data_IF_012133871782
#
_entry.id   IF_012133871782
#
_cell.length_a   1.000
_cell.length_b   1.000
_cell.length_c   1.000
_cell.angle_alpha   90.00
_cell.angle_beta   90.00
_cell.angle_gamma   90.00
#
_symmetry.space_group_name_H-M   'P 1'
#
loop_
_entity.id
_entity.type
_entity.pdbx_description
1 polymer ?
#
# COMPACT_ATOMS: atom_id res chain seq x y z
N UNK A 1 6.28 22.64 12.56
CA UNK A 1 5.86 23.52 11.32
C UNK A 1 5.23 22.28 10.35
N UNK A 2 5.14 21.34 10.55
CA UNK A 2 4.21 20.41 9.51
C UNK A 2 2.58 20.56 9.90
N UNK A 3 2.20 20.56 10.82
CA UNK A 3 0.98 20.61 11.29
C UNK A 3 -0.27 21.31 10.68
N UNK A 4 0.97 22.88 10.80
CA UNK A 4 0.21 23.78 10.51
C UNK A 4 -0.16 24.33 9.02
N UNK A 5 0.71 23.45 8.04
CA UNK A 5 0.61 23.83 6.48
C UNK A 5 -0.46 22.42 6.56
N UNK A 6 -0.41 21.41 6.93
CA UNK A 6 -1.68 20.34 6.66
C UNK A 6 -2.74 21.17 6.55
N UNK A 7 -2.84 21.57 7.87
CA UNK A 7 -4.49 22.50 8.22
C UNK A 7 -4.70 23.34 7.34
N UNK A 8 -4.22 24.14 6.86
CA UNK A 8 -4.32 25.31 5.51
C UNK A 8 -4.81 24.13 4.11
N UNK A 9 -3.91 23.14 3.82
CA UNK A 9 -4.45 22.65 3.30
C UNK A 9 -5.27 21.46 3.27
N UNK A 10 -5.50 21.21 4.59
CA UNK A 10 -6.98 20.43 4.63
C UNK A 10 -8.20 21.68 3.83
N UNK A 11 -8.46 22.54 4.06
CA UNK A 11 -8.80 23.31 4.37
C UNK A 11 -8.87 23.66 2.69
N UNK A 12 -8.36 23.60 1.55
CA UNK A 12 -8.06 23.90 0.33
C UNK A 12 -8.55 22.87 -0.23
N UNK A 13 -8.19 21.68 0.26
CA UNK A 13 -8.88 20.19 -0.26
C UNK A 13 -9.61 19.98 0.06
N UNK A 14 -10.53 20.16 1.08
CA UNK A 14 -11.99 20.40 1.55
C UNK A 14 -12.91 20.65 0.30
N UNK A 15 -12.39 22.08 -0.09
CA UNK A 15 -13.11 22.56 -0.74
C UNK A 15 -12.82 21.91 -1.90
N UNK A 16 -12.17 21.21 -2.45
CA UNK A 16 -11.82 20.42 -3.96
C UNK A 16 -12.00 19.05 -3.80
N UNK A 17 -12.40 18.58 -2.88
CA UNK A 17 -12.58 17.30 -2.79
C UNK A 17 -14.39 16.63 -2.43
N UNK A 18 -15.32 17.78 -2.50
CA UNK A 18 -16.79 17.49 -2.49
C UNK A 18 -16.82 16.73 -0.63
N UNK A 19 -16.11 16.56 0.31
CA UNK A 19 -16.51 15.97 1.63
C UNK A 19 -15.51 15.94 2.37
N UNK A 20 -15.42 16.53 3.90
CA UNK A 20 -14.35 16.37 4.37
C UNK A 20 -14.05 15.01 4.96
N UNK A 21 -15.42 14.12 5.67
CA UNK A 21 -14.53 12.99 5.39
C UNK A 21 -13.58 11.77 4.85
N UNK A 22 -13.71 12.24 3.44
CA UNK A 22 -13.25 11.99 2.47
C UNK A 22 -11.54 12.40 2.86
N UNK A 23 -11.16 13.81 3.17
CA UNK A 23 -9.66 13.79 3.09
C UNK A 23 -9.09 13.99 4.68
N UNK A 24 -10.01 13.80 5.69
CA UNK A 24 -9.70 13.17 6.96
C UNK A 24 -9.39 11.78 6.84
N UNK A 25 -9.51 10.37 5.98
CA UNK A 25 -9.51 9.00 5.56
C UNK A 25 -7.79 9.40 4.64
N UNK A 26 -8.17 10.24 3.69
CA UNK A 26 -6.92 10.22 2.93
C UNK A 26 -5.48 10.92 3.77
N UNK A 27 -5.82 11.58 4.71
CA UNK A 27 -5.08 12.17 5.58
C UNK A 27 -4.82 11.11 6.78
N UNK A 28 -5.61 10.23 7.45
CA UNK A 28 -4.90 9.34 8.26
C UNK A 28 -4.35 8.14 7.49
N UNK A 29 -4.88 8.07 6.16
CA UNK A 29 -4.21 6.81 5.49
C UNK A 29 -2.58 7.35 5.10
N UNK A 30 -2.54 8.54 4.45
CA UNK A 30 -0.90 8.82 4.94
C UNK A 30 -0.16 9.29 5.89
N UNK A 31 -0.35 9.25 7.16
CA UNK A 31 -0.33 9.28 8.44
C UNK A 31 0.26 7.91 8.34
N UNK A 32 -0.25 6.70 7.95
CA UNK A 32 -0.10 5.48 8.40
C UNK A 32 1.69 5.39 7.39
N UNK A 33 1.65 6.00 6.59
CA UNK A 33 3.06 5.96 5.95
C UNK A 33 3.92 6.40 6.26
N UNK A 34 3.49 7.88 6.91
CA UNK A 34 4.66 8.76 7.44
C UNK A 34 5.24 7.99 8.90
N UNK A 35 4.27 6.97 9.40
CA UNK A 35 5.02 6.45 10.51
C UNK A 35 5.47 5.01 10.52
N UNK A 36 5.92 4.80 9.00
CA UNK A 36 6.30 3.33 9.10
C UNK A 36 5.17 2.18 8.79
N UNK A 37 4.36 2.75 9.33
CA UNK A 37 3.19 1.11 9.15
C UNK A 37 2.14 1.18 7.94
N UNK A 38 2.46 1.11 6.84
CA UNK A 38 1.67 1.72 5.68
C UNK A 38 0.58 0.40 6.15
N UNK A 39 -1.30 1.02 5.68
CA UNK A 39 -2.03 0.09 5.90
C UNK A 39 -2.66 0.04 4.12
N UNK A 40 -3.03 -0.81 4.25
CA UNK A 40 -4.33 -1.30 2.85
C UNK A 40 -5.10 0.14 2.79
N UNK A 41 -5.72 1.30 1.70
CA UNK A 41 -6.31 1.67 2.17
C UNK A 41 -8.22 1.38 2.41
N UNK A 42 -8.25 0.27 1.76
CA UNK A 42 -9.30 -0.31 2.19
C UNK A 42 -9.43 -0.36 3.62
N UNK A 43 -8.26 -0.74 4.60
CA UNK A 43 -8.70 -0.54 6.41
C UNK A 43 -9.45 0.36 6.44
N UNK A 44 -9.56 1.77 6.25
CA UNK A 44 -9.61 3.27 6.06
C UNK A 44 -11.25 3.24 5.81
N UNK A 45 -11.41 2.68 4.51
CA UNK A 45 -12.54 3.03 3.95
C UNK A 45 -14.06 1.74 5.11
N UNK A 46 -13.33 0.88 5.63
CA UNK A 46 -14.73 0.01 6.32
C UNK A 46 -15.37 1.05 7.05
N UNK A 47 -15.15 2.09 7.83
CA UNK A 47 -15.69 2.52 8.61
C UNK A 47 -16.26 3.92 7.75
N UNK A 48 -16.05 3.88 6.37
CA UNK A 48 -16.83 5.55 5.71
C UNK A 48 -17.55 4.70 4.67
N UNK A 49 -18.40 5.91 4.06
CA UNK A 49 -18.77 5.94 2.85
C UNK A 49 -18.47 6.83 1.98
N UNK A 50 -17.09 6.61 2.03
CA UNK A 50 -15.81 7.45 0.87
C UNK A 50 -15.90 6.46 -0.55
N UNK A 51 -15.96 7.56 -1.66
CA UNK A 51 -15.49 7.04 -2.94
C UNK A 51 -13.95 6.52 -2.53
N UNK A 52 -13.62 5.05 -3.14
CA UNK A 52 -12.11 4.67 -2.79
C UNK A 52 -11.33 5.23 -3.81
N UNK A 53 -12.06 5.98 -5.23
CA UNK A 53 -11.10 6.50 -6.47
C UNK A 53 -10.78 8.82 -5.82
N UNK A 54 -12.27 9.09 -4.93
CA UNK A 54 -12.14 10.39 -4.15
C UNK A 54 -10.84 10.61 -3.03
N UNK A 55 -10.99 9.14 -2.44
CA UNK A 55 -9.78 9.17 -1.64
C UNK A 55 -8.45 9.31 -1.85
N UNK A 56 -8.60 8.72 -2.98
CA UNK A 56 -7.02 8.44 -3.79
C UNK A 56 -6.72 9.70 -4.13
N UNK A 57 -7.85 10.45 -5.32
CA UNK A 57 -7.31 12.05 -5.53
C UNK A 57 -6.90 12.62 -4.55
N UNK A 58 -7.60 12.59 -3.17
CA UNK A 58 -7.35 13.71 -2.35
C UNK A 58 -6.00 12.89 -1.71
N UNK A 59 -6.17 12.03 -1.07
CA UNK A 59 -4.47 11.90 -0.85
C UNK A 59 -3.41 11.89 -1.50
N UNK A 60 -3.46 11.82 -2.94
CA UNK A 60 -2.57 12.53 -4.14
C UNK A 60 -2.40 13.82 -3.82
N UNK A 61 -3.07 14.46 -3.77
CA UNK A 61 -3.34 16.53 -3.47
C UNK A 61 -2.96 16.56 -2.02
N UNK A 62 -2.99 15.81 -1.20
CA UNK A 62 -2.63 15.83 -0.24
C UNK A 62 -1.04 15.76 0.35
N UNK A 63 -0.45 14.56 -0.23
CA UNK A 63 0.51 14.04 -0.11
C UNK A 63 2.03 15.66 -0.88
N UNK A 64 1.53 15.78 -2.16
CA UNK A 64 1.96 16.73 -3.08
C UNK A 64 2.34 17.59 -1.91
N UNK A 65 1.30 18.37 -1.34
CA UNK A 65 1.91 19.28 -0.64
C UNK A 65 2.19 18.91 1.10
N UNK A 66 2.24 17.85 1.24
CA UNK A 66 2.81 17.09 2.74
C UNK A 66 4.73 17.11 2.66
N UNK A 67 4.17 16.86 1.31
CA UNK A 67 5.92 15.90 0.90
C UNK A 67 5.92 14.65 1.60
N UNK A 68 5.03 14.09 2.09
CA UNK A 68 4.65 12.69 2.77
C UNK A 68 5.74 11.93 2.50
N UNK A 69 6.60 10.84 3.29
CA UNK A 69 7.23 9.98 3.52
C UNK A 69 7.07 8.93 2.64
N UNK A 70 7.66 7.83 1.52
CA UNK A 70 7.48 6.84 1.03
C UNK A 70 7.93 5.66 1.86
N UNK A 71 7.32 4.27 2.73
CA UNK A 71 7.62 3.35 3.03
C UNK A 71 8.61 2.44 2.27
N UNK A 72 9.67 2.51 2.51
CA UNK A 72 10.39 1.16 1.86
C UNK A 72 10.10 0.11 1.76
N UNK A 73 10.42 -0.49 0.38
CA UNK A 73 9.45 -1.61 0.11
C UNK A 73 10.01 -2.63 1.36
N UNK A 74 9.90 -2.88 2.48
CA UNK A 74 10.44 -3.96 3.05
C UNK A 74 9.07 -3.88 3.89
N UNK A 75 8.63 -2.43 4.48
CA UNK A 75 7.76 -2.37 5.28
C UNK A 75 6.42 -2.78 4.37
N UNK A 76 6.58 -2.31 3.62
CA UNK A 76 5.23 -3.16 3.12
C UNK A 76 4.85 -4.81 3.16
N UNK A 77 6.24 -5.44 2.92
CA UNK A 77 6.51 -6.82 3.06
C UNK A 77 6.08 -7.60 4.48
N UNK A 78 6.78 -7.02 5.50
CA UNK A 78 6.36 -7.55 6.67
C UNK A 78 5.11 -7.18 7.13
N UNK A 79 4.38 -5.93 6.57
CA UNK A 79 3.06 -5.98 6.36
C UNK A 79 2.12 -7.15 6.17
N UNK A 80 2.17 -6.99 4.84
CA UNK A 80 1.46 -8.38 4.08
C UNK A 80 1.93 -9.58 4.92
N UNK A 81 2.56 -10.11 4.94
CA UNK A 81 3.55 -11.37 5.66
C UNK A 81 2.64 -11.62 7.26
N UNK A 82 2.80 -10.28 7.76
CA UNK A 82 2.23 -10.17 9.39
C UNK A 82 0.27 -9.98 8.66
N UNK A 83 -0.31 -9.35 8.51
CA UNK A 83 -1.41 -10.25 7.51
C UNK A 83 -2.10 -11.44 7.37
N UNK A 84 -0.96 -11.88 6.73
CA UNK A 84 -1.07 -13.79 5.78
C UNK A 84 -0.50 -14.25 7.22
N UNK A 85 -0.21 -14.25 8.42
CA UNK A 85 0.30 -14.87 9.18
C UNK A 85 1.90 -16.25 8.83
N UNK A 86 2.33 -15.20 8.11
CA UNK A 86 3.98 -15.84 7.32
C UNK A 86 4.80 -15.85 8.35
N UNK A 87 5.76 -16.62 8.02
CA UNK A 87 6.50 -17.00 8.73
C UNK A 87 7.99 -16.08 8.33
N UNK A 88 9.04 -15.44 9.13
CA UNK A 88 10.30 -14.54 8.85
C UNK A 88 11.54 -15.30 7.86
N UNK A 89 11.66 -16.69 7.80
CA UNK A 89 12.18 -16.96 6.56
C UNK A 89 11.36 -16.91 5.01
N UNK A 90 10.25 -16.91 4.94
CA UNK A 90 9.38 -16.60 4.18
C UNK A 90 9.55 -15.38 3.12
N UNK A 91 9.69 -14.04 4.82
CA UNK A 91 10.04 -12.93 4.61
C UNK A 91 11.26 -12.50 4.24
N UNK A 92 12.43 -13.33 4.49
CA UNK A 92 13.71 -13.15 3.96
C UNK A 92 13.61 -13.55 2.68
N UNK A 93 13.24 -14.80 2.13
CA UNK A 93 13.04 -14.89 1.17
C UNK A 93 12.66 -13.85 -0.07
N UNK A 94 11.27 -13.53 0.14
CA UNK A 94 10.51 -12.58 -0.62
C UNK A 94 11.25 -11.03 -0.96
N UNK A 95 12.32 -10.68 -0.05
CA UNK A 95 13.15 -9.77 0.41
C UNK A 95 14.10 -9.78 -0.57
N UNK A 96 14.78 -10.70 -0.64
CA UNK A 96 15.88 -11.38 -1.68
C UNK A 96 15.50 -11.42 -3.49
N UNK A 97 13.70 -12.23 -3.89
CA UNK A 97 13.57 -11.89 -4.65
C UNK A 97 13.54 -10.47 -5.22
N UNK A 98 13.11 -9.62 -4.20
CA UNK A 98 12.88 -8.00 -4.76
C UNK A 98 14.25 -7.52 -5.03
N UNK A 99 15.03 -7.71 -4.16
CA UNK A 99 15.76 -7.51 -4.65
C UNK A 99 17.00 -7.61 -5.92
N UNK A 100 16.88 -8.91 -6.30
CA UNK A 100 16.95 -9.36 -7.57
C UNK A 100 16.68 -9.08 -8.52
N UNK A 101 15.06 -8.34 -8.47
CA UNK A 101 14.11 -7.87 -9.38
C UNK A 101 14.09 -5.96 -9.52
N UNK A 102 15.20 -5.81 -9.39
CA UNK A 102 15.52 -3.94 -9.44
C UNK A 102 14.61 -3.48 -10.53
N UNK A 103 14.56 -3.76 -11.57
CA UNK A 103 14.48 -3.23 -12.62
C UNK A 103 12.62 -3.59 -12.92
N UNK A 104 12.09 -4.70 -12.67
CA UNK A 104 10.86 -4.65 -13.13
C UNK A 104 9.81 -4.64 -11.55
N UNK A 105 10.44 -3.89 -10.53
CA UNK A 105 9.97 -3.32 -9.35
C UNK A 105 9.82 -2.00 -9.79
N UNK A 106 10.18 -0.90 -10.22
CA UNK A 106 10.32 0.54 -10.53
C UNK A 106 8.89 0.90 -10.75
N UNK A 107 8.36 1.95 -10.27
CA UNK A 107 7.17 2.69 -10.93
C UNK A 107 5.76 1.88 -10.26
N UNK A 108 5.73 0.42 -9.55
CA UNK A 108 4.73 -0.30 -9.33
C UNK A 108 4.09 -0.23 -7.80
N UNK A 109 2.80 -0.51 -8.11
CA UNK A 109 2.26 -0.18 -6.86
C UNK A 109 2.91 -1.16 -5.73
N UNK A 110 3.61 -0.61 -4.65
CA UNK A 110 4.62 -1.29 -3.65
C UNK A 110 3.78 -2.90 -2.83
N UNK A 111 2.46 -2.62 -2.46
CA UNK A 111 1.37 -3.44 -2.04
C UNK A 111 1.66 -5.00 -2.74
N UNK A 112 1.07 -4.28 -4.31
CA UNK A 112 1.43 -5.88 -5.49
C UNK A 112 2.51 -6.54 -5.77
N UNK A 113 3.33 -5.58 -5.41
CA UNK A 113 5.00 -6.22 -5.28
C UNK A 113 5.41 -7.27 -4.12
N UNK A 114 4.61 -6.48 -2.99
CA UNK A 114 4.78 -6.81 -1.74
C UNK A 114 4.29 -8.54 -1.76
N UNK A 115 2.70 -8.51 -2.26
CA UNK A 115 2.06 -9.81 -2.45
C UNK A 115 2.84 -10.81 -3.13
N UNK A 116 3.50 -10.24 -4.55
CA UNK A 116 4.07 -10.93 -5.51
C UNK A 116 4.73 -12.03 -4.81
N UNK A 117 6.15 -11.16 -4.45
CA UNK A 117 7.14 -11.52 -3.69
C UNK A 117 7.05 -12.93 -2.86
N UNK A 118 6.14 -12.38 -1.74
CA UNK A 118 5.60 -13.40 -0.80
C UNK A 118 4.90 -14.79 -1.63
N UNK A 119 3.90 -14.60 -2.43
CA UNK A 119 3.91 -15.62 -3.28
C UNK A 119 4.78 -16.67 -3.84
N UNK A 120 5.98 -16.05 -4.46
CA UNK A 120 7.07 -16.46 -5.33
C UNK A 120 7.85 -17.33 -4.27
N UNK A 121 8.19 -16.61 -2.84
CA UNK A 121 8.55 -17.39 -1.80
C UNK A 121 8.31 -18.17 -1.18
N UNK A 122 6.40 -18.57 -0.93
CA UNK A 122 5.60 -19.50 -0.65
C UNK A 122 5.33 -20.93 -1.51
N UNK A 123 6.11 -20.94 -2.74
CA UNK A 123 5.82 -21.60 -3.29
C UNK A 123 4.67 -22.81 -3.89
N UNK A 124 3.76 -22.06 -4.18
CA UNK A 124 2.16 -22.81 -4.30
C UNK A 124 1.42 -23.33 -3.47
N UNK A 125 1.71 -23.19 -2.48
CA UNK A 125 0.72 -23.44 -1.48
C UNK A 125 -0.76 -22.79 -1.57
N UNK A 126 -2.01 -24.00 -2.02
CA UNK A 126 -2.99 -23.42 -2.38
C UNK A 126 -3.77 -22.00 -1.58
N UNK A 127 -4.62 -21.79 -2.28
CA UNK A 127 -5.20 -20.74 -1.48
C UNK A 127 -4.41 -19.48 -1.25
N UNK A 128 -3.05 -19.66 -1.27
CA UNK A 128 -2.08 -18.29 -0.88
C UNK A 128 -1.85 -17.45 -1.47
N UNK A 129 -2.03 -17.53 -3.41
CA UNK A 129 -2.32 -16.35 -3.90
C UNK A 129 -3.76 -15.25 -3.18
N UNK A 130 -4.61 -15.77 -2.75
CA UNK A 130 -6.03 -14.85 -2.50
C UNK A 130 -6.12 -14.28 -0.91
N UNK A 131 -5.03 -15.37 -0.32
CA UNK A 131 -5.01 -14.66 1.08
C UNK A 131 -3.81 -13.17 1.30
N UNK A 132 -2.67 -13.29 0.33
CA UNK A 132 -1.72 -12.23 -0.13
C UNK A 132 -2.56 -11.20 -0.96
N UNK A 133 -3.26 -11.54 -1.94
CA UNK A 133 -4.13 -10.48 -2.48
C UNK A 133 -5.28 -9.75 -1.85
N UNK A 134 -5.94 -10.54 -1.30
CA UNK A 134 -6.55 -9.65 0.30
C UNK A 134 -5.74 -9.03 1.20
N UNK A 135 -5.04 -9.79 1.90
CA UNK A 135 -4.08 -8.68 2.78
C UNK A 135 -3.26 -7.72 2.22
N UNK A 136 -3.17 -7.34 0.31
CA UNK A 136 -2.64 -6.35 0.04
C UNK A 136 -3.68 -5.32 -0.20
N UNK A 137 -4.82 -5.66 -0.22
CA UNK A 137 -5.80 -5.14 -0.49
C UNK A 137 -5.80 -4.74 -2.19
N UNK A 138 -5.23 -5.95 -3.16
CA UNK A 138 -4.77 -5.95 -4.09
C UNK A 138 -5.83 -6.73 -5.32
N UNK A 139 -6.03 -6.70 -6.25
CA UNK A 139 -6.59 -7.90 -7.25
C UNK A 139 -5.52 -9.45 -7.95
N UNK A 140 -6.15 -10.25 -7.50
CA UNK A 140 -5.17 -11.81 -7.36
C UNK A 140 -4.93 -11.87 -8.55
N UNK A 141 -5.50 -10.97 -10.17
CA UNK A 141 -4.85 -10.77 -11.45
C UNK A 141 -3.30 -9.96 -11.06
N UNK A 142 -3.78 -9.05 -10.28
CA UNK A 142 -2.73 -8.03 -10.39
C UNK A 142 -1.04 -8.55 -9.85
N UNK A 143 -1.94 -9.48 -8.75
CA UNK A 143 -0.63 -9.93 -8.22
C UNK A 143 0.26 -10.92 -9.41
N UNK A 144 -0.72 -12.06 -9.46
CA UNK A 144 -0.08 -12.71 -10.34
C UNK A 144 0.42 -12.51 -11.53
N UNK A 145 -0.01 -11.36 -12.44
CA UNK A 145 0.87 -10.49 -13.43
C UNK A 145 1.89 -9.73 -12.74
N UNK A 146 2.67 -9.17 -11.85
CA UNK A 146 3.81 -8.53 -11.33
C UNK A 146 4.30 -10.13 -10.60
N UNK A 147 3.98 -11.43 -10.34
CA UNK A 147 5.04 -12.18 -9.86
C UNK A 147 5.51 -12.84 -11.29
N UNK A 148 4.95 -12.76 -12.26
CA UNK A 148 5.19 -13.29 -13.64
C UNK A 148 6.34 -12.51 -14.23
N UNK A 149 6.40 -11.12 -13.99
CA UNK A 149 7.35 -10.62 -14.55
C UNK A 149 8.75 -10.89 -13.66
N UNK A 150 9.00 -11.09 -12.44
CA UNK A 150 9.99 -11.32 -11.09
C UNK A 150 10.46 -12.69 -11.70
N UNK A 151 9.73 -13.14 -12.80
CA UNK A 151 9.90 -14.67 -12.86
C UNK A 151 11.45 -14.75 -14.23
N UNK A 152 10.98 -13.47 -14.97
CA UNK A 152 11.37 -13.20 -16.10
C UNK A 152 13.08 -12.78 -15.88
#
# INVERSE_FOLDING_TARGET
MKLASIGAEVSRVRECAGAPHRVAEAALWLASRDLGEPRPLGDFLRCSKADKSAVKRAAWRLNEAARGRRPPLEDYVKMVAARANLPAPVVRRALEILEGNRRAVVGRNPWVLAAASLWLATYKEHGMLMRLAEAAGATVVGVKNAARRMRA
#
